data_IF_335249985284
#
_entry.id   IF_335249985284
#
_cell.length_a   1.000
_cell.length_b   1.000
_cell.length_c   1.000
_cell.angle_alpha   90.00
_cell.angle_beta   90.00
_cell.angle_gamma   90.00
#
_symmetry.space_group_name_H-M   'P 1'
#
loop_
_entity.id
_entity.type
_entity.pdbx_description
1 polymer ?
#
# COMPACT_ATOMS: atom_id res chain seq x y z
N UNK A 1 -26.31 21.01 -24.72
CA UNK A 1 -26.56 20.08 -25.47
C UNK A 1 -25.21 19.40 -25.93
N UNK A 2 -24.74 19.77 -26.59
CA UNK A 2 -23.21 19.53 -27.59
C UNK A 2 -21.78 19.12 -26.41
N UNK A 3 -21.80 20.71 -25.82
CA UNK A 3 -20.78 20.86 -24.75
C UNK A 3 -20.56 19.77 -23.43
N UNK A 4 -22.07 19.70 -23.19
CA UNK A 4 -22.39 18.91 -21.69
C UNK A 4 -21.85 17.24 -22.06
N UNK A 5 -22.26 16.86 -23.15
CA UNK A 5 -22.03 15.32 -23.79
C UNK A 5 -20.69 14.95 -24.06
N UNK A 6 -19.67 16.16 -24.36
CA UNK A 6 -18.54 16.11 -24.67
C UNK A 6 -17.80 15.93 -23.69
N UNK A 7 -17.80 16.99 -22.02
CA UNK A 7 -17.31 16.71 -20.97
C UNK A 7 -17.55 15.34 -20.37
N UNK A 8 -18.88 15.10 -20.21
CA UNK A 8 -19.34 13.75 -20.11
C UNK A 8 -18.97 12.35 -20.42
N UNK A 9 -18.70 12.49 -21.75
CA UNK A 9 -17.63 11.24 -22.53
C UNK A 9 -15.95 11.38 -21.81
N UNK A 10 -15.48 12.51 -21.29
CA UNK A 10 -13.85 13.01 -21.23
C UNK A 10 -14.02 12.35 -19.72
N UNK A 11 -14.95 12.56 -18.67
CA UNK A 11 -15.52 12.19 -17.44
C UNK A 11 -15.19 10.71 -17.31
N UNK A 12 -16.00 10.19 -18.32
CA UNK A 12 -16.23 8.73 -18.37
C UNK A 12 -14.82 8.25 -18.61
N UNK A 13 -14.51 8.40 -19.35
CA UNK A 13 -12.93 7.69 -20.18
C UNK A 13 -12.12 7.95 -19.09
N UNK A 14 -11.72 8.94 -18.59
CA UNK A 14 -10.83 9.43 -17.12
C UNK A 14 -11.62 8.60 -16.15
N UNK A 15 -12.72 7.94 -15.40
CA UNK A 15 -12.72 7.21 -14.49
C UNK A 15 -12.80 5.85 -14.88
N UNK A 16 -12.93 5.15 -15.86
CA UNK A 16 -12.93 4.20 -16.78
C UNK A 16 -10.80 3.73 -16.46
N UNK A 17 -10.48 4.70 -16.91
CA UNK A 17 -8.71 5.15 -16.63
C UNK A 17 -8.48 4.25 -15.07
N UNK A 18 -8.69 4.98 -14.04
CA UNK A 18 -8.60 5.23 -12.53
C UNK A 18 -9.04 4.01 -12.24
N UNK A 19 -10.21 3.10 -12.82
CA UNK A 19 -10.99 1.63 -12.35
C UNK A 19 -9.97 0.76 -12.75
N UNK A 20 -9.26 1.07 -13.72
CA UNK A 20 -8.12 0.22 -14.33
C UNK A 20 -6.84 0.07 -13.84
N UNK A 21 -6.49 1.25 -12.98
CA UNK A 21 -5.33 1.01 -12.08
C UNK A 21 -5.57 0.64 -11.13
N UNK A 22 -6.74 0.97 -10.07
CA UNK A 22 -7.26 0.11 -9.27
C UNK A 22 -7.14 -1.36 -9.24
N UNK A 23 -7.95 -1.75 -10.09
CA UNK A 23 -7.95 -3.43 -10.51
C UNK A 23 -6.78 -4.16 -10.71
N UNK A 24 -5.50 -2.89 -11.40
CA UNK A 24 -3.74 -3.39 -11.63
C UNK A 24 -3.13 -3.40 -10.08
N UNK A 25 -3.37 -1.92 -9.75
CA UNK A 25 -2.41 -1.74 -8.59
C UNK A 25 -3.06 -2.51 -7.09
N UNK A 26 -4.02 -3.00 -6.67
CA UNK A 26 -4.54 -3.60 -5.95
C UNK A 26 -3.94 -4.95 -5.60
N UNK A 27 -3.35 -5.42 -6.79
CA UNK A 27 -2.34 -6.72 -6.80
C UNK A 27 -1.39 -6.60 -5.82
N UNK A 28 -0.83 -5.28 -5.92
CA UNK A 28 0.68 -5.10 -5.13
C UNK A 28 0.65 -4.34 -4.19
N UNK A 29 -0.16 -3.08 -4.08
CA UNK A 29 0.14 -1.31 -3.47
C UNK A 29 -1.42 -1.23 -3.18
N UNK A 30 -1.61 -0.51 -2.10
CA UNK A 30 -2.44 0.42 -1.62
C UNK A 30 -3.29 1.44 -3.09
N UNK A 31 -4.45 1.72 -3.37
CA UNK A 31 -5.10 2.20 -4.33
C UNK A 31 -6.31 3.39 -3.74
N UNK A 32 -5.16 4.14 -2.60
CA UNK A 32 -6.99 4.87 -1.71
C UNK A 32 -6.96 5.99 -2.70
N UNK A 33 -5.74 6.45 -3.19
CA UNK A 33 -5.59 8.27 -4.32
C UNK A 33 -6.40 7.44 -5.49
N UNK A 34 -6.28 6.57 -6.18
CA UNK A 34 -6.96 5.71 -7.31
C UNK A 34 -8.32 6.21 -7.27
N UNK A 35 -8.58 5.41 -6.19
CA UNK A 35 -10.32 5.74 -5.63
C UNK A 35 -10.88 6.63 -5.91
N UNK A 36 -9.87 7.83 -4.64
CA UNK A 36 -10.39 8.86 -4.93
C UNK A 36 -10.52 9.95 -6.06
N UNK A 37 -9.83 9.65 -7.15
CA UNK A 37 -9.90 10.13 -8.29
C UNK A 37 -10.88 9.64 -8.65
N UNK A 38 -11.32 8.36 -9.32
CA UNK A 38 -12.30 7.56 -9.61
C UNK A 38 -13.45 8.51 -9.23
N UNK A 39 -13.97 8.68 -8.31
CA UNK A 39 -15.05 8.93 -7.49
C UNK A 39 -15.36 10.62 -7.77
N UNK A 40 -13.94 11.43 -8.03
CA UNK A 40 -13.66 12.92 -8.33
C UNK A 40 -14.59 12.91 -10.09
N UNK A 41 -14.13 11.95 -11.02
CA UNK A 41 -14.47 11.65 -12.13
C UNK A 41 -15.88 11.46 -12.42
N UNK A 42 -16.27 10.79 -11.43
CA UNK A 42 -17.76 9.84 -11.25
C UNK A 42 -18.84 11.11 -11.00
N UNK A 43 -18.16 11.55 -10.06
CA UNK A 43 -18.99 13.03 -9.69
C UNK A 43 -19.12 13.92 -10.58
N UNK A 44 -17.76 14.53 -11.67
CA UNK A 44 -17.90 15.67 -12.59
C UNK A 44 -18.69 15.23 -13.38
N UNK A 45 -18.59 13.65 -14.05
CA UNK A 45 -19.78 13.16 -15.10
C UNK A 45 -21.04 13.20 -14.85
N UNK A 46 -21.35 13.32 -13.29
CA UNK A 46 -22.44 13.07 -13.56
C UNK A 46 -23.09 11.61 -13.09
N UNK A 47 -21.81 10.35 -13.25
CA UNK A 47 -21.85 9.16 -13.49
C UNK A 47 -22.48 8.50 -12.34
N UNK A 48 -22.73 7.38 -12.52
CA UNK A 48 -23.04 5.92 -11.22
C UNK A 48 -21.82 5.54 -11.81
N UNK A 49 -21.44 4.87 -10.66
CA UNK A 49 -20.14 3.47 -10.80
C UNK A 49 -20.91 2.49 -11.68
N UNK A 50 -21.98 1.98 -11.31
CA UNK A 50 -22.55 1.18 -12.21
C UNK A 50 -22.37 1.52 -13.36
N UNK A 51 -22.38 2.51 -14.63
CA UNK A 51 -22.25 3.28 -15.98
C UNK A 51 -21.14 2.51 -16.13
N UNK A 52 -19.78 2.50 -15.24
CA UNK A 52 -18.48 2.36 -15.74
C UNK A 52 -17.83 0.57 -15.04
N UNK A 53 -18.63 -0.16 -14.63
CA UNK A 53 -19.19 -1.40 -14.70
C UNK A 53 -17.91 -1.93 -13.36
N UNK A 54 -18.67 -0.69 -12.21
CA UNK A 54 -17.88 -1.07 -10.81
C UNK A 54 -19.28 -0.63 -9.25
N UNK A 55 -19.01 -0.92 -8.61
CA UNK A 55 -19.29 -0.53 -7.44
C UNK A 55 -18.70 -0.36 -6.09
N UNK A 56 -19.21 0.40 -4.87
CA UNK A 56 -18.58 0.59 -3.71
C UNK A 56 -18.26 -0.95 -3.05
N UNK A 57 -18.81 -2.01 -3.27
CA UNK A 57 -18.24 -3.50 -2.76
C UNK A 57 -16.86 -4.06 -3.76
N UNK A 58 -16.86 -3.41 -4.55
CA UNK A 58 -15.45 -4.09 -5.83
C UNK A 58 -14.48 -2.96 -4.92
N UNK A 59 -14.23 -1.59 -5.34
CA UNK A 59 -13.74 -0.78 -4.55
C UNK A 59 -13.37 -0.56 -3.20
N UNK A 60 -13.93 -1.21 -2.08
CA UNK A 60 -13.86 -1.47 -0.93
C UNK A 60 -12.97 -2.80 -1.05
N UNK A 61 -13.15 -4.10 -1.76
CA UNK A 61 -12.23 -5.20 -1.80
C UNK A 61 -10.99 -4.79 -2.67
N UNK A 62 -11.22 -3.64 -3.34
CA UNK A 62 -9.73 -3.88 -3.89
C UNK A 62 -8.64 -2.45 -2.94
N UNK A 63 -8.87 -1.74 -2.55
CA UNK A 63 -8.71 -0.99 -1.04
C UNK A 63 -7.96 -2.03 -0.60
N UNK A 64 -8.93 -2.97 0.21
CA UNK A 64 -8.09 -3.59 1.34
C UNK A 64 -7.48 -4.74 0.43
N UNK A 65 -7.69 -5.62 0.15
CA UNK A 65 -6.57 -6.23 -1.08
C UNK A 65 -5.51 -5.99 -1.23
N UNK A 66 -5.19 -4.16 -1.46
CA UNK A 66 -3.99 -3.44 -2.14
C UNK A 66 -3.04 -3.11 -0.73
N UNK A 67 -3.98 -2.95 0.51
CA UNK A 67 -2.98 -2.95 1.73
C UNK A 67 -2.76 -4.18 2.22
N UNK A 68 -3.14 -5.01 1.75
CA UNK A 68 -3.03 -6.49 2.45
C UNK A 68 -1.42 -6.88 1.07
N UNK A 69 -1.57 -7.18 -0.08
CA UNK A 69 -0.64 -6.84 -1.01
C UNK A 69 0.50 -6.31 -0.05
N UNK A 70 0.44 -4.71 -0.09
CA UNK A 70 1.63 -4.02 0.07
C UNK A 70 2.20 -4.61 1.81
N UNK A 71 1.33 -5.23 2.48
CA UNK A 71 1.92 -5.63 3.81
C UNK A 71 2.55 -6.60 3.41
N UNK A 72 2.65 -7.81 2.61
CA UNK A 72 2.95 -9.10 2.20
C UNK A 72 4.85 -8.57 1.49
N UNK A 73 4.60 -7.04 0.84
CA UNK A 73 5.55 -7.26 -0.13
C UNK A 73 6.25 -6.37 0.99
N UNK A 74 6.22 -5.53 2.02
CA UNK A 74 7.06 -5.20 3.24
C UNK A 74 7.61 -6.34 4.02
N UNK A 75 6.87 -6.88 4.08
CA UNK A 75 7.05 -8.26 4.76
C UNK A 75 8.16 -8.97 4.50
N UNK A 76 7.92 -9.35 3.39
CA UNK A 76 9.36 -9.84 2.26
C UNK A 76 10.36 -8.95 1.87
N UNK A 77 10.56 -7.84 2.07
CA UNK A 77 11.67 -6.93 2.05
C UNK A 77 12.14 -7.26 3.24
N UNK A 78 11.62 -7.21 4.44
CA UNK A 78 11.84 -7.10 6.02
C UNK A 78 12.70 -8.39 6.07
N UNK A 79 11.96 -9.48 5.45
CA UNK A 79 12.63 -11.28 5.95
C UNK A 79 13.77 -11.23 4.79
N UNK A 80 13.85 -10.81 3.73
CA UNK A 80 15.21 -10.39 2.78
C UNK A 80 16.46 -9.54 3.56
N UNK A 81 15.83 -8.47 4.09
CA UNK A 81 17.09 -7.58 4.12
C UNK A 81 16.79 -7.55 6.13
N UNK A 82 16.39 -8.18 6.28
CA UNK A 82 16.68 -8.30 7.92
C UNK A 82 18.36 -8.53 8.45
N UNK A 83 18.84 -9.21 7.83
CA UNK A 83 20.66 -9.61 8.11
C UNK A 83 21.79 -8.10 7.70
N UNK A 84 21.30 -7.30 6.52
CA UNK A 84 21.95 -6.22 5.99
C UNK A 84 21.39 -5.34 6.33
N UNK A 85 20.90 -4.82 6.75
CA UNK A 85 20.10 -3.82 7.12
C UNK A 85 19.28 -3.67 7.94
N UNK A 86 19.17 -2.33 8.90
CA UNK A 86 17.98 -1.98 9.20
C UNK A 86 16.33 -2.01 8.92
N UNK A 87 15.72 -2.94 9.37
CA UNK A 87 14.78 -3.56 8.55
C UNK A 87 13.13 -2.37 9.77
N UNK A 88 13.71 -1.46 10.34
CA UNK A 88 12.26 -1.15 11.22
C UNK A 88 11.35 -0.35 10.36
N UNK A 89 11.71 0.16 9.86
CA UNK A 89 10.59 0.69 8.24
C UNK A 89 9.88 0.09 7.90
N UNK A 90 10.01 -1.27 7.45
CA UNK A 90 9.92 -2.40 6.88
C UNK A 90 8.38 -2.93 7.49
N UNK A 91 8.92 -3.80 8.80
CA UNK A 91 8.51 -4.02 10.29
C UNK A 91 7.62 -2.65 10.40
N UNK A 92 7.54 -1.60 10.43
CA UNK A 92 6.48 -0.35 10.68
C UNK A 92 5.04 -0.40 9.92
N UNK A 93 5.46 -0.51 8.45
CA UNK A 93 4.38 -0.67 7.30
C UNK A 93 4.06 -2.02 7.27
N UNK A 94 4.62 -2.62 7.93
CA UNK A 94 3.36 -4.44 8.31
C UNK A 94 2.55 -4.14 9.10
N UNK A 95 2.76 -3.45 9.93
CA UNK A 95 1.42 -3.28 11.27
C UNK A 95 0.53 -2.63 10.72
N UNK A 96 1.20 -0.96 10.41
CA UNK A 96 0.17 -0.26 10.18
C UNK A 96 -0.61 -0.75 9.01
N UNK A 97 -0.40 -1.31 7.63
CA UNK A 97 -1.36 -1.83 6.74
C UNK A 97 -2.03 -3.03 7.10
N UNK A 98 -1.66 -3.80 8.03
CA UNK A 98 -2.57 -4.80 8.68
C UNK A 98 -3.79 -4.29 9.44
N UNK A 99 -3.34 -3.38 10.05
CA UNK A 99 -3.63 -2.13 10.72
C UNK A 99 -5.41 -1.48 9.90
N UNK A 100 -4.61 -1.03 9.22
CA UNK A 100 -5.63 -0.06 8.41
C UNK A 100 -6.42 -1.25 7.61
N UNK A 101 -5.83 -2.17 7.15
CA UNK A 101 -6.62 -3.69 6.07
C UNK A 101 -7.58 -4.13 6.77
N UNK A 102 -7.55 -4.18 8.33
CA UNK A 102 -8.47 -4.37 10.01
C UNK A 102 -7.94 -6.09 9.78
N UNK A 103 -6.81 -6.33 9.12
CA UNK A 103 -6.40 -8.15 9.55
C UNK A 103 -5.45 -8.43 10.30
N UNK A 104 -4.97 -9.35 11.14
CA UNK A 104 -4.35 -10.24 11.81
C UNK A 104 -3.17 -10.06 11.13
N UNK A 105 -1.79 -10.35 12.12
CA UNK A 105 -0.54 -10.43 11.41
C UNK A 105 -0.59 -12.52 11.02
N UNK A 106 -1.56 -12.65 11.64
CA UNK A 106 -1.35 -14.18 11.43
C UNK A 106 -2.10 -14.41 9.79
N UNK A 107 -3.02 -13.57 9.83
CA UNK A 107 -3.20 -13.75 8.09
C UNK A 107 -2.82 -13.06 7.26
N UNK A 108 -1.49 -12.46 7.71
CA UNK A 108 -0.62 -12.04 6.67
C UNK A 108 0.49 -13.31 6.77
N UNK A 109 0.35 -14.48 7.28
CA UNK A 109 1.19 -15.13 7.75
C UNK A 109 2.42 -15.03 8.57
N UNK A 110 2.41 -14.32 9.39
CA UNK A 110 3.95 -13.57 10.73
C UNK A 110 2.76 -13.42 12.05
N UNK A 111 3.99 -13.38 12.63
CA UNK A 111 3.87 -12.72 14.49
C UNK A 111 4.76 -11.72 15.10
N UNK A 112 4.16 -11.26 15.87
CA UNK A 112 5.07 -10.41 16.87
C UNK A 112 6.16 -10.82 16.72
N UNK A 113 6.48 -12.48 17.52
CA UNK A 113 7.57 -12.65 17.71
C UNK A 113 9.00 -12.56 15.78
N UNK A 114 8.27 -12.69 15.25
CA UNK A 114 8.40 -13.07 13.89
C UNK A 114 9.17 -11.70 13.56
N UNK A 115 8.27 -10.66 13.45
CA UNK A 115 8.73 -9.38 13.72
C UNK A 115 9.95 -8.78 14.44
N UNK A 116 9.86 -8.80 15.69
CA UNK A 116 10.89 -9.14 16.65
C UNK A 116 12.17 -9.35 16.47
N UNK A 117 12.01 -10.64 15.62
CA UNK A 117 13.61 -11.31 15.33
C UNK A 117 14.34 -10.72 14.15
N UNK A 118 13.00 -10.44 13.05
CA UNK A 118 13.75 -9.55 12.03
C UNK A 118 14.08 -7.85 12.66
N UNK A 119 13.88 -7.67 13.25
CA UNK A 119 14.85 -6.51 14.33
C UNK A 119 15.64 -6.40 14.83
N UNK A 120 15.59 -7.81 15.25
CA UNK A 120 17.08 -7.78 15.54
C UNK A 120 18.35 -8.63 14.65
N UNK A 121 17.86 -9.13 14.28
CA UNK A 121 18.85 -9.64 13.51
C UNK A 121 20.10 -9.29 12.31
N UNK A 122 19.68 -7.56 12.50
CA UNK A 122 20.27 -6.74 12.29
C UNK A 122 21.58 -6.74 12.81
N UNK A 123 22.84 -6.67 12.56
CA UNK A 123 24.23 -6.54 13.77
C UNK A 123 24.97 -5.52 12.99
N UNK A 124 24.59 -4.02 13.32
CA UNK A 124 25.80 -2.99 12.25
C UNK A 124 27.07 -3.63 12.73
N UNK A 125 27.79 -3.65 11.53
CA UNK A 125 29.23 -3.44 11.99
C UNK A 125 29.51 -2.43 12.74
N UNK A 126 30.35 -2.82 14.09
CA UNK A 126 30.74 -1.92 14.46
C UNK A 126 31.87 -1.03 14.39
N UNK A 127 31.55 0.40 13.97
CA UNK A 127 32.71 0.86 13.39
C UNK A 127 33.65 1.35 14.77
N UNK A 128 34.62 0.83 14.74
CA UNK A 128 36.11 1.66 15.70
C UNK A 128 35.62 2.72 16.33
N UNK A 129 34.44 2.88 17.45
CA UNK A 129 34.60 3.56 18.45
C UNK A 129 35.56 2.98 19.77
N UNK A 130 36.98 2.67 19.17
CA UNK A 130 38.21 2.18 20.19
C UNK A 130 39.07 3.15 20.10
N UNK A 131 39.40 4.40 19.68
CA UNK A 131 40.04 5.18 19.18
C UNK A 131 39.93 6.51 20.04
N UNK A 132 39.31 6.77 21.36
CA UNK A 132 39.91 7.88 21.93
C UNK A 132 39.58 7.38 23.59
N UNK A 133 40.59 7.37 24.13
CA UNK A 133 41.42 6.87 25.44
C UNK A 133 42.91 7.46 25.02
N UNK A 134 43.10 9.01 24.15
CA UNK A 134 44.34 9.09 24.61
C UNK A 134 44.90 10.25 25.49
N UNK A 135 45.65 10.52 26.52
CA UNK A 135 46.23 10.49 27.51
C UNK A 135 45.66 11.89 28.58
N UNK A 136 45.54 10.95 29.58
CA UNK A 136 45.75 11.79 31.36
C UNK A 136 47.25 10.89 31.20
#
# INVERSE_FOLDING_TARGET
>A
MAVEVREEKDYRTKAEEELRKIRQNSQKWGVELEIKKLREYVEKGGLKLSDIGTSEEELRACAQRGLINAALTWLRLARENCTSRDVSREVGYVRSLAEEAGITLTELGTSEEELRELLAAYKPRRGLLRFWRRKA
#
